data_IF_723394898704
#
_entry.id   IF_723394898704
#
_cell.length_a   1.000
_cell.length_b   1.000
_cell.length_c   1.000
_cell.angle_alpha   90.00
_cell.angle_beta   90.00
_cell.angle_gamma   90.00
#
_symmetry.space_group_name_H-M   'P 1'
#
loop_
_entity.id
_entity.type
_entity.pdbx_description
1 polymer ?
#
# COMPACT_ATOMS: atom_id res chain seq x y z
N UNK A 1 55.99 49.38 1.47
CA UNK A 1 54.61 49.58 2.64
C UNK A 1 53.33 49.70 1.67
N UNK A 2 52.33 49.06 2.21
CA UNK A 2 50.98 48.36 1.92
C UNK A 2 50.11 49.04 0.55
N UNK A 3 49.71 48.21 -0.10
CA UNK A 3 48.69 48.31 -1.21
C UNK A 3 47.35 48.88 -0.55
N UNK A 4 46.59 49.41 -1.79
CA UNK A 4 45.33 49.32 -2.55
C UNK A 4 44.07 49.80 -1.90
N UNK A 5 43.00 50.09 -2.32
CA UNK A 5 41.79 50.25 -2.38
C UNK A 5 40.86 50.28 -1.56
N UNK A 6 39.31 51.14 -1.42
CA UNK A 6 38.53 51.06 -2.37
C UNK A 6 37.26 51.92 -2.72
N UNK A 7 36.49 52.00 -3.79
CA UNK A 7 35.65 52.74 -4.39
C UNK A 7 34.28 52.42 -4.07
N UNK A 8 33.65 53.30 -3.96
CA UNK A 8 32.09 53.28 -4.38
C UNK A 8 31.72 52.29 -5.19
N UNK A 9 30.39 51.56 -4.50
CA UNK A 9 29.14 51.43 -4.80
C UNK A 9 27.56 50.75 -4.77
N UNK A 10 26.78 51.22 -4.85
CA UNK A 10 25.27 50.99 -4.21
C UNK A 10 25.03 49.62 -5.06
N UNK A 11 24.64 48.25 -3.86
CA UNK A 11 24.44 47.53 -4.28
C UNK A 11 23.17 46.70 -3.85
N UNK A 12 21.80 47.23 -4.93
CA UNK A 12 20.63 46.67 -4.74
C UNK A 12 20.74 45.43 -4.68
N UNK A 13 20.23 44.89 -3.07
CA UNK A 13 19.80 43.81 -3.09
C UNK A 13 18.64 43.34 -4.12
N UNK A 14 18.88 42.87 -5.30
CA UNK A 14 18.39 41.90 -5.83
C UNK A 14 18.03 40.41 -4.87
N UNK A 15 16.87 39.92 -4.50
CA UNK A 15 16.87 38.68 -4.02
C UNK A 15 16.65 37.96 -4.93
N UNK A 16 17.39 36.82 -5.40
CA UNK A 16 16.84 35.97 -6.22
C UNK A 16 16.30 35.25 -6.07
N UNK A 17 14.77 35.33 -6.65
CA UNK A 17 13.67 34.27 -7.22
C UNK A 17 14.35 33.29 -7.71
N UNK A 18 15.23 32.68 -7.51
CA UNK A 18 15.59 31.26 -8.65
C UNK A 18 15.20 30.11 -6.94
N UNK A 19 14.11 29.06 -7.01
CA UNK A 19 14.19 27.64 -7.12
C UNK A 19 12.70 27.30 -7.19
N UNK A 20 11.33 28.22 -8.15
CA UNK A 20 10.29 27.47 -8.59
C UNK A 20 10.03 26.58 -9.51
N UNK A 21 11.54 25.83 -10.11
CA UNK A 21 11.35 25.09 -11.12
C UNK A 21 10.71 23.57 -11.31
N UNK A 22 10.43 22.69 -9.71
CA UNK A 22 10.87 21.55 -9.33
C UNK A 22 8.89 21.29 -9.13
N UNK A 23 8.29 22.19 -9.16
CA UNK A 23 7.19 21.55 -8.51
C UNK A 23 6.25 20.52 -9.73
N UNK A 24 7.00 20.50 -10.78
CA UNK A 24 6.09 19.75 -11.78
C UNK A 24 6.48 18.31 -11.20
N UNK A 25 7.48 17.42 -10.57
CA UNK A 25 7.72 16.50 -10.22
C UNK A 25 6.92 15.92 -9.32
N UNK A 26 6.14 16.29 -9.01
CA UNK A 26 4.53 15.57 -8.09
C UNK A 26 3.31 15.64 -8.91
N UNK A 27 3.50 15.85 -10.04
CA UNK A 27 2.29 15.97 -10.79
C UNK A 27 1.85 14.26 -11.07
N UNK A 28 0.37 13.82 -10.08
CA UNK A 28 0.32 12.13 -10.53
C UNK A 28 0.18 11.65 -11.97
N UNK A 29 0.85 10.47 -12.13
CA UNK A 29 0.75 10.48 -13.38
C UNK A 29 -0.56 9.55 -13.54
N UNK A 30 -1.48 9.31 -14.14
CA UNK A 30 -2.78 8.82 -14.13
C UNK A 30 -2.18 7.23 -15.02
N UNK A 31 -2.43 6.46 -14.43
CA UNK A 31 -2.49 4.89 -14.76
C UNK A 31 -4.18 4.48 -14.65
N UNK A 32 -4.65 3.08 -15.08
CA UNK A 32 -5.65 2.50 -15.56
C UNK A 32 -6.15 1.86 -14.67
N UNK A 33 -5.94 2.41 -12.62
CA UNK A 33 -6.49 2.75 -12.31
C UNK A 33 -7.30 3.89 -11.24
N UNK A 34 -6.78 4.90 -12.24
CA UNK A 34 -7.18 6.41 -12.00
C UNK A 34 -8.20 6.79 -11.13
N UNK A 35 -8.74 6.90 -10.66
CA UNK A 35 -10.13 7.51 -9.49
C UNK A 35 -10.45 8.44 -10.60
N UNK A 36 -12.00 8.28 -10.70
CA UNK A 36 -12.83 9.33 -11.42
C UNK A 36 -13.34 10.30 -10.30
N UNK A 37 -13.50 9.24 -8.94
CA UNK A 37 -14.42 9.73 -7.92
C UNK A 37 -14.45 8.46 -6.88
N UNK A 38 -14.16 9.31 -5.62
CA UNK A 38 -14.08 7.91 -4.81
C UNK A 38 -15.39 8.06 -3.12
N UNK A 39 -15.67 6.66 -3.35
CA UNK A 39 -16.68 6.71 -2.39
C UNK A 39 -16.86 6.30 -0.92
N UNK A 40 -15.20 6.55 -0.41
CA UNK A 40 -15.00 6.10 0.86
C UNK A 40 -13.48 6.53 1.09
N UNK A 41 -13.20 7.35 1.98
CA UNK A 41 -11.68 7.65 2.66
C UNK A 41 -11.15 7.13 4.26
N UNK A 42 -10.48 6.15 3.97
CA UNK A 42 -9.85 5.75 5.30
C UNK A 42 -8.81 6.74 5.91
N UNK A 43 -8.64 7.46 6.74
CA UNK A 43 -7.62 7.93 7.70
C UNK A 43 -6.42 6.76 8.52
N UNK A 44 -5.53 6.78 8.38
CA UNK A 44 -4.59 6.72 9.15
C UNK A 44 -3.22 7.18 9.47
N UNK A 45 -2.19 7.50 11.04
CA UNK A 45 -1.69 8.00 11.10
C UNK A 45 -0.48 6.82 12.15
N UNK A 46 0.69 7.11 11.42
CA UNK A 46 1.72 6.32 12.09
C UNK A 46 2.72 7.52 12.74
N UNK A 47 2.90 7.15 13.72
CA UNK A 47 4.22 7.73 14.54
C UNK A 47 5.11 7.39 15.75
N UNK A 48 6.36 7.68 15.37
CA UNK A 48 7.47 7.36 16.17
C UNK A 48 8.42 6.77 15.25
N UNK A 49 8.85 5.39 15.94
CA UNK A 49 10.11 4.77 15.62
C UNK A 49 9.38 4.28 14.18
N UNK A 50 8.71 4.36 12.99
CA UNK A 50 8.48 3.97 11.68
C UNK A 50 7.98 2.51 11.93
N UNK A 51 8.41 0.89 11.53
CA UNK A 51 8.25 -0.38 11.73
C UNK A 51 8.00 -0.37 13.27
N UNK A 52 8.60 0.54 14.24
CA UNK A 52 8.77 -0.21 15.91
C UNK A 52 7.80 1.25 16.60
N UNK A 53 7.29 1.82 15.74
CA UNK A 53 6.08 2.92 16.64
C UNK A 53 4.80 2.32 16.92
N UNK A 54 3.87 3.22 16.42
CA UNK A 54 2.29 3.30 16.52
C UNK A 54 1.73 3.65 15.25
N UNK A 55 0.33 2.91 15.18
CA UNK A 55 -0.46 2.95 13.74
C UNK A 55 -1.79 3.32 14.22
N UNK A 56 -2.34 4.30 14.54
CA UNK A 56 -3.80 4.92 14.49
C UNK A 56 -4.89 4.97 13.38
N UNK A 57 -6.33 4.56 13.32
CA UNK A 57 -6.74 4.48 12.30
C UNK A 57 -7.99 5.45 12.83
N UNK A 58 -8.14 6.79 12.08
CA UNK A 58 -9.19 7.29 12.24
C UNK A 58 -10.80 7.59 11.68
N UNK A 59 -11.78 7.80 12.51
CA UNK A 59 -13.17 7.50 11.75
C UNK A 59 -13.86 6.52 12.55
N UNK A 60 -15.03 5.78 11.67
CA UNK A 60 -15.57 4.61 11.81
C UNK A 60 -15.24 3.72 12.62
N UNK A 61 -15.04 3.29 13.97
CA UNK A 61 -14.25 2.11 14.63
C UNK A 61 -12.43 1.98 14.63
N UNK A 62 -12.80 3.25 15.58
CA UNK A 62 -11.29 3.33 15.88
C UNK A 62 -10.31 2.51 16.20
N UNK A 63 -8.78 2.23 15.78
CA UNK A 63 -8.17 1.42 15.93
C UNK A 63 -6.48 2.08 15.91
N UNK A 64 -6.02 1.65 17.51
CA UNK A 64 -5.03 2.03 17.67
C UNK A 64 -3.89 0.95 18.01
N UNK A 65 -2.46 0.56 16.84
CA UNK A 65 -1.55 -1.05 16.94
C UNK A 65 -0.24 -0.35 17.58
N UNK A 66 0.23 -0.94 18.15
CA UNK A 66 1.58 -1.04 18.41
C UNK A 66 2.91 -1.10 17.22
N UNK A 67 3.44 -1.15 17.00
CA UNK A 67 4.56 -2.12 16.01
C UNK A 67 5.58 -2.33 16.55
N UNK A 68 5.77 -3.66 15.55
CA UNK A 68 7.15 -3.83 16.11
C UNK A 68 7.48 -4.75 14.86
N UNK A 69 8.84 -4.72 14.12
CA UNK A 69 9.55 -5.62 13.00
C UNK A 69 9.59 -6.83 13.70
N UNK A 70 9.36 -7.82 12.62
CA UNK A 70 9.15 -9.40 13.37
C UNK A 70 10.77 -9.91 13.19
N UNK A 71 10.76 -10.89 14.19
CA UNK A 71 12.23 -11.57 14.74
C UNK A 71 12.85 -11.93 13.64
N UNK A 72 12.07 -12.17 12.67
CA UNK A 72 12.59 -12.30 11.28
C UNK A 72 13.73 -12.12 10.71
N UNK A 73 13.16 -10.16 10.62
CA UNK A 73 13.93 -9.15 9.95
C UNK A 73 15.09 -8.51 11.54
N UNK A 74 15.27 -9.25 13.05
CA UNK A 74 15.84 -8.83 13.66
C UNK A 74 15.61 -8.14 14.95
N UNK A 75 13.81 -7.47 14.43
CA UNK A 75 13.11 -7.30 15.36
C UNK A 75 12.79 -7.92 16.52
N UNK A 76 12.07 -7.25 17.66
CA UNK A 76 11.78 -8.11 18.63
C UNK A 76 10.39 -8.90 18.76
N UNK A 77 9.31 -8.26 17.52
CA UNK A 77 8.32 -8.91 17.39
C UNK A 77 7.20 -8.97 18.58
N UNK A 78 7.28 -7.90 19.17
CA UNK A 78 6.28 -7.96 20.36
C UNK A 78 5.10 -6.85 19.89
N UNK A 79 4.87 -6.88 18.55
CA UNK A 79 3.85 -5.82 18.30
C UNK A 79 3.34 -6.37 16.94
N UNK A 80 2.51 -5.74 16.19
CA UNK A 80 2.11 -5.75 14.37
C UNK A 80 3.06 -4.96 13.74
N UNK A 81 2.90 -5.34 12.58
CA UNK A 81 3.84 -5.10 11.33
C UNK A 81 3.08 -4.73 9.91
N UNK A 82 3.52 -3.60 9.27
CA UNK A 82 3.07 -3.48 7.66
C UNK A 82 2.73 -4.59 6.87
N UNK A 83 3.31 -5.81 6.81
CA UNK A 83 2.94 -6.86 6.14
C UNK A 83 1.73 -7.82 6.95
N UNK A 84 1.62 -7.85 8.47
CA UNK A 84 0.52 -8.43 8.90
C UNK A 84 -0.85 -7.49 8.60
N UNK A 85 -0.66 -6.16 8.86
CA UNK A 85 -1.48 -5.27 8.10
C UNK A 85 -2.08 -5.29 6.84
N UNK A 86 -0.94 -5.28 5.66
CA UNK A 86 -1.42 -5.44 4.70
C UNK A 86 -2.44 -7.06 4.28
N UNK A 87 -1.58 -7.92 4.93
CA UNK A 87 -2.53 -9.49 4.64
C UNK A 87 -4.11 -9.71 5.20
N UNK A 88 -4.22 -9.35 6.25
CA UNK A 88 -5.79 -8.82 6.98
C UNK A 88 -6.63 -7.91 5.85
N UNK A 89 -6.07 -6.44 5.23
CA UNK A 89 -6.81 -5.69 4.13
C UNK A 89 -7.22 -6.66 2.86
N UNK A 90 -5.85 -7.43 2.64
CA UNK A 90 -5.79 -7.87 1.56
C UNK A 90 -7.18 -9.12 1.81
N UNK A 91 -6.46 -10.13 2.47
CA UNK A 91 -7.32 -11.15 2.66
C UNK A 91 -9.25 -10.61 2.57
N UNK A 92 -9.44 -9.52 3.77
CA UNK A 92 -10.90 -9.16 3.69
C UNK A 92 -11.45 -8.33 2.31
N UNK A 93 -10.38 -7.68 1.90
CA UNK A 93 -10.56 -7.33 0.29
C UNK A 93 -10.65 -7.97 -0.45
N UNK A 94 -10.22 -9.24 -0.81
CA UNK A 94 -10.20 -10.41 -1.99
C UNK A 94 -11.90 -11.22 -1.20
N UNK A 95 -12.37 -11.63 -0.06
CA UNK A 95 -13.10 -12.32 0.59
C UNK A 95 -14.71 -11.52 -0.04
N UNK A 96 -14.51 -9.92 0.13
CA UNK A 96 -15.29 -9.31 -0.17
C UNK A 96 -15.95 -8.78 -1.58
N UNK A 97 -14.72 -8.79 -2.76
CA UNK A 97 -14.58 -9.08 -4.18
C UNK A 97 -15.64 -10.60 -4.97
N UNK A 98 -15.07 -11.62 -3.95
CA UNK A 98 -15.45 -12.96 -3.96
C UNK A 98 -16.82 -13.40 -3.61
N UNK A 99 -17.46 -12.50 -3.08
CA UNK A 99 -19.06 -12.49 -2.59
C UNK A 99 -19.83 -11.67 -3.82
N UNK A 100 -18.73 -10.53 -3.86
CA UNK A 100 -19.81 -9.73 -4.60
C UNK A 100 -19.64 -10.29 -6.19
N UNK A 101 -18.80 -11.21 -6.47
CA UNK A 101 -18.80 -11.43 -7.81
C UNK A 101 -19.59 -12.67 -7.95
N UNK A 102 -19.85 -13.73 -6.60
CA UNK A 102 -20.80 -14.94 -7.02
C UNK A 102 -22.19 -14.03 -6.61
N UNK A 103 -22.72 -13.10 -6.05
CA UNK A 103 -23.86 -12.01 -6.03
C UNK A 103 -24.32 -12.30 -7.30
N UNK A 104 -23.34 -11.52 -8.05
CA UNK A 104 -23.66 -11.22 -9.56
C UNK A 104 -24.16 -12.00 -10.56
N UNK A 105 -23.50 -13.62 -10.20
CA UNK A 105 -23.61 -14.69 -10.99
C UNK A 105 -24.72 -15.40 -10.49
N UNK A 106 -25.34 -15.12 -9.35
CA UNK A 106 -26.53 -15.75 -8.69
C UNK A 106 -25.78 -17.32 -8.03
N UNK A 107 -24.70 -16.84 -7.55
CA UNK A 107 -23.97 -18.02 -7.16
C UNK A 107 -23.48 -17.67 -5.35
N UNK A 108 -24.56 -17.37 -4.91
CA UNK A 108 -23.91 -16.56 -3.42
C UNK A 108 -24.23 -17.56 -2.30
N UNK A 109 -24.57 -19.19 -2.21
CA UNK A 109 -24.82 -20.14 -1.57
C UNK A 109 -23.43 -20.54 -1.39
N UNK A 110 -22.61 -20.65 -3.10
CA UNK A 110 -21.06 -21.01 -3.08
C UNK A 110 -20.23 -20.67 -2.44
N UNK A 111 -20.14 -19.62 -1.90
CA UNK A 111 -19.12 -18.73 -0.98
C UNK A 111 -19.75 -18.65 0.19
N UNK A 112 -20.55 -18.79 0.81
CA UNK A 112 -21.18 -18.61 2.13
C UNK A 112 -20.41 -18.73 3.28
N UNK A 113 -19.69 -19.87 2.94
CA UNK A 113 -18.53 -20.17 4.15
C UNK A 113 -17.27 -20.15 3.60
N UNK A 114 -17.10 -19.48 2.62
CA UNK A 114 -15.20 -19.14 1.86
C UNK A 114 -14.39 -18.16 3.11
N UNK A 115 -13.14 -18.59 3.39
CA UNK A 115 -12.49 -18.28 4.23
C UNK A 115 -11.32 -17.42 2.89
N UNK A 116 -10.69 -16.44 3.43
CA UNK A 116 -9.69 -16.20 2.29
C UNK A 116 -8.16 -16.01 3.21
N UNK A 117 -7.43 -17.04 2.52
CA UNK A 117 -5.88 -16.83 3.42
C UNK A 117 -5.00 -16.17 2.35
N UNK A 118 -4.60 -14.70 3.38
CA UNK A 118 -3.38 -13.72 2.65
C UNK A 118 -1.98 -14.32 3.31
N UNK A 119 -0.92 -14.72 2.50
CA UNK A 119 0.19 -14.39 3.36
C UNK A 119 1.07 -13.26 2.19
N UNK A 120 2.04 -12.22 2.95
CA UNK A 120 2.67 -10.95 2.22
C UNK A 120 4.07 -11.88 2.66
N UNK A 121 4.65 -11.54 1.60
CA UNK A 121 5.97 -11.94 2.01
C UNK A 121 6.48 -10.64 1.37
N UNK A 122 8.04 -9.69 2.41
CA UNK A 122 8.96 -8.74 1.94
C UNK A 122 9.95 -9.32 1.74
N UNK A 123 10.41 -9.12 0.49
CA UNK A 123 11.87 -9.39 0.47
C UNK A 123 12.64 -8.55 -0.85
N UNK A 124 13.72 -9.01 -0.92
CA UNK A 124 14.18 -7.76 -2.08
C UNK A 124 14.20 -8.73 -3.75
N UNK A 125 13.35 -7.49 -4.34
CA UNK A 125 13.56 -8.09 -5.97
C UNK A 125 14.22 -8.35 -6.27
N UNK A 126 14.33 -9.02 -7.91
CA UNK A 126 15.86 -9.40 -8.67
C UNK A 126 15.80 -8.23 -9.53
N UNK A 127 15.15 -7.28 -9.58
CA UNK A 127 15.70 -6.36 -10.81
C UNK A 127 16.10 -5.08 -10.26
N UNK A 128 15.61 -4.89 -8.86
CA UNK A 128 15.98 -3.21 -8.35
C UNK A 128 16.30 -3.45 -7.27
N UNK A 129 17.30 -2.58 -6.50
CA UNK A 129 17.94 -2.48 -4.91
C UNK A 129 16.71 -2.39 -4.27
N UNK A 130 16.54 -2.36 -2.60
CA UNK A 130 15.44 -2.11 -1.80
C UNK A 130 14.85 -3.01 -1.53
N UNK A 131 13.35 -2.67 -1.12
CA UNK A 131 12.48 -4.04 -0.76
C UNK A 131 10.98 -3.75 -1.51
N UNK A 132 10.59 -5.31 -2.07
CA UNK A 132 9.17 -5.07 -2.70
C UNK A 132 8.53 -6.53 -2.19
N UNK A 133 7.06 -6.57 -2.43
CA UNK A 133 6.49 -7.65 -1.41
C UNK A 133 5.49 -8.82 -2.53
N UNK A 134 5.38 -9.65 -2.14
CA UNK A 134 4.87 -10.40 -3.15
C UNK A 134 3.02 -11.43 -2.30
N UNK A 135 2.66 -11.64 -2.81
CA UNK A 135 1.21 -11.97 -1.85
C UNK A 135 1.16 -13.95 -2.63
N UNK A 136 0.16 -14.38 -1.40
CA UNK A 136 -0.19 -15.38 -1.89
C UNK A 136 -1.47 -15.51 -1.39
N UNK A 137 -2.80 -16.00 -2.33
CA UNK A 137 -3.94 -15.66 -1.69
C UNK A 137 -4.32 -16.99 -1.92
N UNK A 138 -5.43 -17.68 -0.80
CA UNK A 138 -5.83 -19.24 -1.07
C UNK A 138 -7.40 -18.79 -0.68
N UNK A 139 -7.94 -19.72 -1.27
CA UNK A 139 -9.96 -19.44 -1.24
C UNK A 139 -9.78 -20.90 -0.82
N UNK A 140 -10.67 -20.93 0.63
CA UNK A 140 -10.85 -22.07 1.18
C UNK A 140 -13.09 -22.05 1.31
N UNK A 141 -13.12 -23.19 0.75
CA UNK A 141 -14.43 -23.76 0.84
C UNK A 141 -15.42 -23.00 -0.32
N UNK A 142 -14.69 -23.11 -1.42
CA UNK A 142 -14.99 -22.44 -2.62
C UNK A 142 -14.56 -23.69 -3.81
N UNK A 143 -15.70 -24.37 -4.33
CA UNK A 143 -15.08 -25.17 -5.46
C UNK A 143 -15.16 -24.15 -6.59
N UNK A 144 -16.07 -23.48 -7.46
CA UNK A 144 -16.06 -22.99 -8.54
C UNK A 144 -14.67 -21.95 -8.78
N UNK A 145 -13.41 -22.20 -9.42
CA UNK A 145 -12.95 -21.73 -10.00
C UNK A 145 -12.54 -20.81 -10.23
N UNK A 146 -13.62 -20.28 -11.24
CA UNK A 146 -14.09 -19.26 -12.16
C UNK A 146 -14.47 -18.08 -11.52
N UNK A 147 -14.70 -18.07 -10.02
CA UNK A 147 -15.26 -17.37 -9.37
C UNK A 147 -14.13 -16.73 -8.47
N UNK A 148 -13.11 -17.37 -8.51
CA UNK A 148 -12.32 -17.09 -7.69
C UNK A 148 -11.21 -16.41 -8.53
N UNK A 149 -11.31 -16.58 -9.84
CA UNK A 149 -10.22 -15.68 -10.45
C UNK A 149 -10.91 -14.21 -10.86
N UNK A 150 -12.45 -14.34 -11.45
CA UNK A 150 -13.29 -13.46 -11.06
C UNK A 150 -13.18 -12.38 -9.90
N UNK A 151 -13.14 -12.94 -8.84
CA UNK A 151 -12.63 -12.40 -7.61
C UNK A 151 -11.28 -11.50 -7.64
N UNK A 152 -10.52 -12.12 -7.83
CA UNK A 152 -8.58 -11.81 -8.64
C UNK A 152 -8.61 -10.30 -9.09
N UNK A 153 -9.51 -10.72 -10.57
CA UNK A 153 -10.15 -9.34 -11.44
C UNK A 153 -10.85 -8.20 -10.91
N UNK A 154 -11.62 -8.31 -9.70
CA UNK A 154 -12.64 -7.20 -9.16
C UNK A 154 -12.08 -6.73 -8.02
N UNK A 155 -11.00 -7.72 -7.05
CA UNK A 155 -10.45 -7.52 -5.85
C UNK A 155 -9.70 -5.91 -6.02
N UNK A 156 -9.95 -4.38 -5.56
CA UNK A 156 -8.94 -3.38 -5.34
C UNK A 156 -7.34 -4.01 -5.43
N UNK A 157 -7.21 -4.70 -4.46
CA UNK A 157 -5.79 -5.18 -4.02
C UNK A 157 -4.88 -5.43 -5.30
N UNK A 158 -5.48 -6.77 -5.63
CA UNK A 158 -5.45 -7.28 -6.53
C UNK A 158 -5.09 -6.73 -8.00
N UNK A 159 -5.71 -5.76 -8.20
CA UNK A 159 -5.58 -4.84 -9.34
C UNK A 159 -4.44 -3.60 -9.11
N UNK A 160 -4.30 -3.38 -7.52
CA UNK A 160 -3.34 -2.40 -7.74
C UNK A 160 -1.64 -2.90 -8.01
N UNK A 161 -2.13 -3.93 -7.45
CA UNK A 161 -0.75 -5.11 -7.70
C UNK A 161 -0.12 -5.36 -8.88
N UNK A 162 -1.37 -5.74 -9.47
CA UNK A 162 -0.99 -6.03 -10.93
C UNK A 162 0.50 -6.18 -11.73
N UNK A 163 0.83 -4.55 -11.89
CA UNK A 163 2.14 -4.44 -12.66
C UNK A 163 3.56 -4.10 -11.38
N UNK A 164 2.89 -4.15 -10.36
CA UNK A 164 4.07 -3.95 -8.72
C UNK A 164 4.34 -4.83 -8.22
N UNK A 165 3.91 -6.27 -8.04
CA UNK A 165 3.93 -7.27 -7.08
C UNK A 165 3.29 -8.19 -7.66
N UNK A 166 4.27 -9.77 -7.35
CA UNK A 166 3.81 -11.01 -7.93
C UNK A 166 2.69 -11.39 -7.06
N UNK A 167 1.31 -11.73 -7.34
CA UNK A 167 0.54 -12.19 -6.44
C UNK A 167 0.12 -13.82 -7.11
N UNK A 168 -0.15 -14.26 -6.49
CA UNK A 168 -0.47 -16.32 -6.73
C UNK A 168 -1.94 -15.96 -5.92
N UNK A 169 -3.04 -16.62 -6.77
CA UNK A 169 -3.84 -17.01 -6.57
C UNK A 169 -4.18 -18.17 -6.63
N UNK A 170 -4.65 -19.31 -5.19
CA UNK A 170 -5.02 -20.53 -5.37
C UNK A 170 -5.96 -21.06 -4.95
N UNK A 171 -6.85 -22.01 -4.81
CA UNK A 171 -8.08 -22.49 -4.06
C UNK A 171 -7.08 -23.36 -2.66
N UNK A 172 -7.59 -23.61 -1.83
CA UNK A 172 -7.02 -24.68 -1.15
C UNK A 172 -7.23 -25.96 -0.88
#
# INVERSE_FOLDING_TARGET
>A
MLNLAARSTLRQSRLHLTNLQNLSALAPKRTIITLNDHKYTAHATARGQGRNGEVESDGDGKLSLRLASPKALGGKGDGQNPEQLFAMGYAACFLGALQMVAGKAGKKDAVKNAAIHARVHLGEPKDIGGFGIAVDIKAEGVEDEALIQAAHENCPYSRALTHGAVVNVSKV
#
